data_IF_865600921290
#
_entry.id   IF_865600921290
#
_cell.length_a   1.000
_cell.length_b   1.000
_cell.length_c   1.000
_cell.angle_alpha   90.00
_cell.angle_beta   90.00
_cell.angle_gamma   90.00
#
_symmetry.space_group_name_H-M   'P 1'
#
loop_
_entity.id
_entity.type
_entity.pdbx_description
1 polymer ?
#
# COMPACT_ATOMS: atom_id res chain seq x y z
N UNK A 1 42.40 -38.39 -82.67
CA UNK A 1 41.79 -37.16 -83.65
C UNK A 1 41.00 -36.16 -83.22
N UNK A 2 41.75 -35.12 -82.62
CA UNK A 2 41.25 -34.19 -82.93
C UNK A 2 40.08 -32.88 -82.68
N UNK A 3 40.24 -32.19 -81.83
CA UNK A 3 40.73 -30.90 -82.20
C UNK A 3 40.75 -29.63 -80.83
N UNK A 4 41.45 -29.19 -80.68
CA UNK A 4 41.77 -27.88 -79.94
C UNK A 4 40.70 -26.78 -80.46
N UNK A 5 39.95 -26.42 -79.74
CA UNK A 5 40.00 -24.70 -79.55
C UNK A 5 40.20 -24.32 -78.48
N UNK A 6 41.40 -22.86 -78.61
CA UNK A 6 41.52 -22.35 -77.83
C UNK A 6 40.60 -21.05 -77.58
N UNK A 7 39.57 -20.54 -76.84
CA UNK A 7 39.01 -19.27 -76.88
C UNK A 7 39.65 -18.30 -75.58
N UNK A 8 40.49 -17.60 -75.96
CA UNK A 8 41.05 -16.42 -75.23
C UNK A 8 40.02 -15.29 -74.73
N UNK A 9 39.76 -15.23 -73.61
CA UNK A 9 39.10 -14.54 -72.69
C UNK A 9 39.90 -13.08 -72.31
N UNK A 10 39.92 -11.83 -72.68
CA UNK A 10 40.58 -10.99 -72.33
C UNK A 10 39.86 -10.19 -70.80
N UNK A 11 40.98 -9.76 -69.76
CA UNK A 11 40.29 -9.19 -69.09
C UNK A 11 39.83 -7.63 -68.89
N UNK A 12 38.49 -7.56 -68.39
CA UNK A 12 38.27 -6.27 -68.60
C UNK A 12 38.89 -5.61 -67.15
N UNK A 13 38.91 -4.27 -67.38
CA UNK A 13 39.68 -3.78 -66.39
C UNK A 13 38.69 -2.87 -65.88
N UNK A 14 38.07 -3.03 -64.38
CA UNK A 14 37.14 -2.44 -63.75
C UNK A 14 37.62 -1.61 -63.13
N UNK A 15 37.13 -0.11 -63.95
CA UNK A 15 37.89 1.12 -63.16
C UNK A 15 37.90 1.64 -61.68
N UNK A 16 38.34 1.86 -60.69
CA UNK A 16 38.00 1.53 -59.44
C UNK A 16 37.11 2.92 -59.20
N UNK A 17 36.54 3.14 -59.35
CA UNK A 17 35.61 4.46 -58.98
C UNK A 17 34.53 4.49 -58.19
N UNK A 18 34.07 2.84 -57.95
CA UNK A 18 32.76 2.86 -56.92
C UNK A 18 33.11 2.97 -55.78
N UNK A 19 34.03 2.60 -55.24
CA UNK A 19 34.11 2.68 -53.74
C UNK A 19 34.43 3.78 -53.05
N UNK A 20 34.85 4.53 -54.30
CA UNK A 20 35.18 6.20 -53.76
C UNK A 20 34.08 7.22 -53.66
N UNK A 21 33.05 6.72 -54.25
CA UNK A 21 31.58 7.42 -54.67
C UNK A 21 30.46 6.63 -53.16
N UNK A 22 31.19 5.61 -52.85
CA UNK A 22 30.13 4.73 -51.81
C UNK A 22 30.47 5.87 -49.68
N UNK A 23 32.01 5.67 -50.12
CA UNK A 23 32.54 6.53 -48.76
C UNK A 23 32.31 7.94 -49.00
N UNK A 24 31.91 8.31 -50.12
CA UNK A 24 31.45 9.76 -49.80
C UNK A 24 29.86 10.18 -49.23
N UNK A 25 29.19 8.83 -50.23
CA UNK A 25 27.52 9.11 -49.63
C UNK A 25 27.52 8.43 -47.99
N UNK A 26 28.34 7.50 -47.73
CA UNK A 26 28.74 7.19 -46.43
C UNK A 26 28.77 8.35 -45.44
N UNK A 27 29.60 9.46 -46.03
CA UNK A 27 30.14 10.38 -45.23
C UNK A 27 29.06 11.31 -44.73
N UNK A 28 28.53 11.94 -45.99
CA UNK A 28 27.04 12.33 -46.52
C UNK A 28 26.42 12.52 -45.73
N UNK A 29 25.86 10.98 -45.91
CA UNK A 29 24.59 10.10 -44.82
C UNK A 29 25.17 10.64 -42.72
N UNK A 30 26.69 10.39 -42.61
CA UNK A 30 26.57 10.77 -41.02
C UNK A 30 26.62 11.77 -40.88
N UNK A 31 27.20 12.96 -41.88
CA UNK A 31 27.31 14.45 -41.40
C UNK A 31 25.67 14.61 -41.25
N UNK A 32 25.10 14.37 -42.19
CA UNK A 32 23.81 14.76 -42.45
C UNK A 32 22.62 14.24 -41.54
N UNK A 33 22.70 12.82 -40.73
CA UNK A 33 22.44 12.34 -39.59
C UNK A 33 23.02 12.91 -38.13
N UNK A 34 24.31 13.05 -37.99
CA UNK A 34 24.19 13.97 -37.04
C UNK A 34 24.18 15.38 -37.03
N UNK A 35 23.89 15.92 -37.83
CA UNK A 35 23.40 17.37 -38.05
C UNK A 35 21.83 17.21 -37.70
N UNK A 36 21.26 16.03 -38.56
CA UNK A 36 19.77 16.47 -38.24
C UNK A 36 19.13 15.88 -36.51
N UNK A 37 20.09 15.24 -36.06
CA UNK A 37 20.38 14.21 -34.92
C UNK A 37 20.38 15.59 -33.38
N UNK A 38 21.45 16.80 -34.02
CA UNK A 38 21.74 17.58 -33.16
C UNK A 38 20.63 19.03 -33.08
N UNK A 39 19.62 18.78 -33.62
CA UNK A 39 18.80 19.72 -34.00
C UNK A 39 17.67 19.50 -33.60
N UNK A 40 17.52 18.12 -33.56
CA UNK A 40 15.84 17.37 -32.53
C UNK A 40 15.59 18.85 -31.34
N UNK A 41 14.59 19.76 -30.97
CA UNK A 41 14.35 19.71 -30.14
C UNK A 41 13.92 18.58 -28.96
N UNK A 42 14.19 19.04 -27.77
CA UNK A 42 13.72 17.66 -26.69
C UNK A 42 12.41 17.54 -26.79
N UNK A 43 11.63 16.50 -26.64
CA UNK A 43 9.78 16.10 -26.76
C UNK A 43 9.97 17.14 -25.95
N UNK A 44 8.39 17.61 -25.97
CA UNK A 44 7.82 18.88 -25.59
C UNK A 44 7.10 17.74 -24.11
N UNK A 45 7.77 18.50 -22.80
CA UNK A 45 7.80 18.17 -21.81
C UNK A 45 8.82 17.23 -20.93
N UNK A 46 10.01 17.38 -21.52
CA UNK A 46 10.88 16.87 -21.10
C UNK A 46 11.35 17.68 -20.23
N UNK A 47 12.44 17.63 -18.75
CA UNK A 47 13.33 18.05 -18.31
C UNK A 47 13.87 19.44 -19.10
N UNK A 48 14.44 18.91 -20.21
CA UNK A 48 15.69 19.68 -20.84
C UNK A 48 14.79 20.25 -21.64
N UNK A 49 13.54 20.49 -22.20
CA UNK A 49 12.51 21.56 -22.74
C UNK A 49 12.20 22.12 -21.84
N UNK A 50 11.95 22.16 -20.39
CA UNK A 50 11.70 23.05 -19.62
C UNK A 50 13.01 23.68 -18.84
N UNK A 51 14.18 23.62 -19.21
CA UNK A 51 15.31 23.64 -19.07
C UNK A 51 15.68 25.17 -20.39
N UNK A 52 15.75 24.54 -21.39
CA UNK A 52 15.68 25.02 -22.38
C UNK A 52 15.04 26.72 -22.47
N UNK A 53 13.26 26.57 -22.19
CA UNK A 53 12.41 27.28 -22.03
C UNK A 53 12.47 28.34 -21.06
N UNK A 54 13.53 28.14 -19.94
CA UNK A 54 14.04 28.35 -18.75
C UNK A 54 15.43 29.15 -19.07
N UNK A 55 15.93 29.45 -20.39
CA UNK A 55 17.26 30.25 -20.84
C UNK A 55 18.47 29.28 -19.97
N UNK A 56 18.18 28.15 -19.11
CA UNK A 56 19.15 27.20 -18.94
C UNK A 56 20.07 26.61 -19.74
N UNK A 57 21.34 27.22 -19.72
CA UNK A 57 22.19 26.34 -20.66
C UNK A 57 22.91 25.08 -20.26
N UNK A 58 23.63 24.34 -20.91
CA UNK A 58 23.95 23.18 -20.71
C UNK A 58 25.13 23.02 -19.57
N UNK A 59 25.77 23.92 -19.54
CA UNK A 59 26.51 24.31 -18.04
C UNK A 59 26.33 24.57 -16.75
N UNK A 60 25.04 25.40 -16.80
CA UNK A 60 23.84 25.99 -15.85
C UNK A 60 23.41 24.30 -15.64
N UNK A 61 23.13 23.68 -16.21
CA UNK A 61 22.23 22.35 -15.99
C UNK A 61 23.18 21.38 -14.89
N UNK A 62 24.29 21.33 -15.75
CA UNK A 62 25.63 20.53 -15.18
C UNK A 62 25.60 21.10 -13.71
N UNK A 63 25.40 22.65 -13.12
CA UNK A 63 25.64 23.03 -11.96
C UNK A 63 24.64 22.76 -11.04
N UNK A 64 23.47 23.30 -11.85
CA UNK A 64 22.18 22.49 -11.01
C UNK A 64 22.63 21.04 -10.11
N UNK A 65 22.83 20.06 -11.52
CA UNK A 65 22.83 18.37 -10.96
C UNK A 65 23.17 18.44 -10.35
N UNK A 66 24.54 19.14 -9.97
CA UNK A 66 25.90 18.92 -9.00
C UNK A 66 25.41 19.20 -7.76
N UNK A 67 24.66 20.83 -7.42
CA UNK A 67 24.09 21.15 -6.70
C UNK A 67 23.00 20.62 -5.95
N UNK A 68 21.78 19.68 -6.53
CA UNK A 68 21.13 18.93 -6.22
C UNK A 68 21.84 17.67 -5.94
N UNK A 69 22.42 16.84 -6.09
CA UNK A 69 23.16 15.73 -6.15
C UNK A 69 23.87 15.85 -4.79
N UNK A 70 24.79 16.98 -4.53
CA UNK A 70 25.41 17.02 -3.02
C UNK A 70 24.81 17.30 -2.03
N UNK A 71 23.70 18.07 -2.63
CA UNK A 71 22.17 18.48 -1.40
C UNK A 71 21.88 17.14 -0.62
N UNK A 72 21.50 16.13 -1.96
CA UNK A 72 20.99 15.06 -1.80
C UNK A 72 22.07 14.11 -0.71
N UNK A 73 23.06 14.41 -0.97
CA UNK A 73 24.25 13.29 -0.26
C UNK A 73 24.70 13.98 1.34
N UNK A 74 24.47 15.13 0.76
CA UNK A 74 24.41 15.79 2.70
C UNK A 74 23.02 15.92 3.39
N UNK A 75 21.94 15.63 2.49
CA UNK A 75 20.50 15.48 3.47
C UNK A 75 20.21 13.80 3.11
N UNK A 76 20.74 12.83 3.27
CA UNK A 76 20.06 11.54 3.12
C UNK A 76 18.31 11.43 3.23
N UNK A 77 17.99 11.83 4.73
CA UNK A 77 16.71 11.82 4.85
C UNK A 77 15.99 12.23 4.45
N UNK A 78 16.43 13.03 3.21
CA UNK A 78 14.79 13.77 2.03
C UNK A 78 14.45 12.27 1.54
N UNK A 79 15.54 11.44 0.73
CA UNK A 79 14.79 10.16 0.32
C UNK A 79 13.82 9.29 1.22
N UNK A 80 13.54 8.69 2.41
CA UNK A 80 13.25 7.82 3.31
C UNK A 80 11.80 9.39 3.35
N UNK A 81 12.15 10.82 3.38
CA UNK A 81 10.80 10.87 3.63
C UNK A 81 10.28 11.18 2.35
N UNK A 82 10.51 11.33 1.30
CA UNK A 82 9.99 11.27 0.27
C UNK A 82 9.11 10.18 -0.31
N UNK A 83 9.97 9.09 -0.02
CA UNK A 83 9.05 8.00 -0.03
C UNK A 83 7.81 7.34 1.40
N UNK A 84 8.21 8.16 2.67
CA UNK A 84 6.84 7.82 3.14
C UNK A 84 5.98 8.93 3.02
N UNK A 85 6.00 9.94 2.32
CA UNK A 85 4.90 10.62 1.98
C UNK A 85 4.27 10.44 0.77
N UNK A 86 5.42 9.60 -0.46
CA UNK A 86 4.25 9.35 -1.70
C UNK A 86 3.64 8.07 -0.88
N UNK A 87 3.92 7.07 -0.05
CA UNK A 87 3.30 6.34 0.47
C UNK A 87 2.15 6.50 1.29
N UNK A 88 2.12 7.35 2.07
CA UNK A 88 1.23 7.53 2.75
C UNK A 88 0.11 8.74 2.04
N UNK A 89 0.47 9.32 0.65
CA UNK A 89 -0.45 9.72 -0.29
C UNK A 89 -1.10 8.54 -0.88
N UNK A 90 -0.47 7.83 -0.93
CA UNK A 90 -0.95 6.34 -1.83
C UNK A 90 -1.51 5.67 -1.39
N UNK A 91 -1.68 5.32 0.30
CA UNK A 91 -2.56 5.21 1.05
C UNK A 91 -4.10 6.02 1.37
N UNK A 92 -4.06 7.18 1.05
CA UNK A 92 -5.15 8.20 1.72
C UNK A 92 -5.93 8.50 0.43
N UNK A 93 -5.54 7.97 -0.30
CA UNK A 93 -6.46 7.58 -1.74
C UNK A 93 -7.11 6.15 -1.64
N UNK A 94 -6.20 5.67 -1.06
CA UNK A 94 -6.31 4.20 -1.36
C UNK A 94 -8.28 3.83 -0.28
N UNK A 95 -7.99 5.13 1.33
CA UNK A 95 -8.48 4.67 2.14
C UNK A 95 -9.81 5.51 1.44
N UNK A 96 -9.62 6.99 0.86
CA UNK A 96 -11.07 7.79 0.22
C UNK A 96 -11.83 6.89 -0.69
N UNK A 97 -11.30 6.12 -1.17
CA UNK A 97 -11.90 5.56 -2.27
C UNK A 97 -12.81 4.79 -1.70
N UNK A 98 -12.60 3.82 -0.34
CA UNK A 98 -13.13 2.77 0.00
C UNK A 98 -13.62 2.83 1.55
N UNK A 99 -13.93 4.46 1.75
CA UNK A 99 -14.35 5.14 3.23
C UNK A 99 -15.27 4.24 3.67
N UNK A 100 -16.56 4.05 3.20
CA UNK A 100 -17.79 3.29 3.70
C UNK A 100 -17.70 1.98 4.29
N UNK A 101 -16.69 1.00 2.97
CA UNK A 101 -16.30 0.04 3.74
C UNK A 101 -15.65 -0.19 4.66
N UNK A 102 -14.34 0.29 4.73
CA UNK A 102 -13.36 0.84 6.07
C UNK A 102 -14.58 1.14 7.52
N UNK A 103 -15.39 1.77 7.15
CA UNK A 103 -15.56 2.24 8.56
C UNK A 103 -17.12 2.06 8.67
N UNK A 104 -18.09 1.26 7.96
CA UNK A 104 -19.04 0.43 7.88
C UNK A 104 -18.81 -0.52 8.96
N UNK A 105 -19.21 -0.90 10.25
CA UNK A 105 -18.38 -2.15 11.13
C UNK A 105 -19.94 -3.23 10.75
N UNK A 106 -19.01 -4.28 11.00
CA UNK A 106 -20.43 -5.38 11.26
C UNK A 106 -20.89 -5.37 12.16
N UNK A 107 -22.23 -5.50 12.09
CA UNK A 107 -23.46 -4.61 13.23
C UNK A 107 -22.92 -5.51 14.46
N UNK A 108 -23.10 -4.65 15.23
CA UNK A 108 -22.36 -4.61 16.81
C UNK A 108 -20.40 -4.77 17.02
N UNK A 109 -20.11 -5.15 16.30
CA UNK A 109 -18.27 -5.62 16.16
C UNK A 109 -17.88 -4.18 15.92
N UNK A 110 -17.82 -3.48 17.41
CA UNK A 110 -17.63 -1.71 18.16
C UNK A 110 -17.22 -1.66 19.80
N UNK A 111 -16.28 -0.83 19.77
CA UNK A 111 -15.73 -0.45 21.17
C UNK A 111 -16.23 1.23 21.28
N UNK A 112 -16.28 1.79 22.25
CA UNK A 112 -16.61 3.29 22.42
C UNK A 112 -17.75 3.52 21.91
N UNK A 113 -17.97 4.48 21.56
CA UNK A 113 -19.13 5.24 21.43
C UNK A 113 -19.91 4.89 20.03
N UNK A 114 -20.88 4.27 19.97
CA UNK A 114 -21.36 3.98 18.70
C UNK A 114 -21.91 5.11 18.17
N UNK A 115 -22.12 6.30 18.53
CA UNK A 115 -22.61 7.37 18.28
C UNK A 115 -21.47 8.40 17.67
N UNK A 116 -20.31 8.05 18.36
CA UNK A 116 -19.11 8.43 18.03
C UNK A 116 -19.11 9.58 16.93
N UNK A 117 -18.26 10.39 16.37
CA UNK A 117 -18.06 11.27 15.13
C UNK A 117 -16.53 11.14 14.74
N UNK A 118 -15.82 10.29 15.27
CA UNK A 118 -14.50 9.76 15.17
C UNK A 118 -14.71 8.76 15.20
N UNK A 119 -14.22 8.02 13.68
CA UNK A 119 -13.94 6.86 13.97
C UNK A 119 -12.22 6.47 13.78
N UNK A 120 -11.81 5.34 14.94
CA UNK A 120 -10.95 4.39 14.70
C UNK A 120 -11.35 2.95 14.09
N UNK A 121 -10.60 2.78 12.83
CA UNK A 121 -10.36 1.44 12.56
C UNK A 121 -9.68 0.77 13.00
N UNK A 122 -9.94 -0.43 13.36
CA UNK A 122 -8.51 -1.61 13.95
C UNK A 122 -8.65 -2.89 13.21
N UNK A 123 -7.51 -2.98 12.88
CA UNK A 123 -8.06 -4.69 11.78
C UNK A 123 -6.39 -5.38 12.98
N UNK A 124 -7.29 -6.61 13.39
CA UNK A 124 -7.25 -7.22 14.79
C UNK A 124 -7.54 -9.10 14.64
N UNK A 125 -6.17 -9.84 15.65
CA UNK A 125 -6.57 -10.52 14.89
C UNK A 125 -5.89 -11.80 16.74
N UNK A 126 -6.98 -12.11 17.13
CA UNK A 126 -6.93 -12.63 18.38
C UNK A 126 -6.01 -13.77 18.83
N UNK A 127 -4.83 -14.17 18.25
CA UNK A 127 -3.66 -15.26 17.97
C UNK A 127 -2.20 -14.29 18.42
N UNK A 128 -2.68 -12.82 17.95
CA UNK A 128 -1.65 -11.46 17.53
C UNK A 128 -1.28 -11.28 18.97
N UNK A 129 0.03 -11.38 19.50
CA UNK A 129 0.43 -10.48 20.62
C UNK A 129 0.12 -9.27 20.71
N UNK A 130 0.78 -8.39 19.33
CA UNK A 130 0.46 -7.10 19.81
C UNK A 130 -0.89 -6.82 19.63
N UNK A 131 -1.67 -7.30 18.89
CA UNK A 131 -2.70 -6.97 19.12
C UNK A 131 -3.83 -6.66 20.96
N UNK A 132 -3.34 -8.01 21.24
CA UNK A 132 -3.16 -8.19 22.47
C UNK A 132 -3.07 -6.54 23.41
N UNK A 133 -1.67 -6.73 23.26
CA UNK A 133 -1.07 -5.53 24.26
C UNK A 133 -1.67 -3.92 23.43
N UNK A 134 -2.34 -4.05 22.63
CA UNK A 134 -3.51 -3.04 21.74
C UNK A 134 -4.12 -2.61 22.96
N UNK A 135 -4.55 -3.72 23.61
CA UNK A 135 -6.58 -4.03 24.43
C UNK A 135 -6.34 -2.72 24.82
N UNK A 136 -5.76 -2.71 25.96
CA UNK A 136 -5.33 -1.73 26.95
C UNK A 136 -5.20 0.26 26.11
N UNK A 137 -4.50 0.19 25.09
CA UNK A 137 -4.27 1.44 24.58
C UNK A 137 -5.70 1.85 24.01
N UNK A 138 -6.61 0.61 23.11
CA UNK A 138 -7.94 1.19 22.87
C UNK A 138 -8.86 1.65 23.50
N UNK A 139 -8.74 0.74 25.00
CA UNK A 139 -9.34 1.13 26.02
C UNK A 139 -9.26 2.51 27.04
N UNK A 140 -7.69 3.18 26.46
CA UNK A 140 -7.56 4.39 27.42
C UNK A 140 -7.89 5.13 26.61
N UNK A 141 -7.45 5.21 24.67
CA UNK A 141 -8.57 6.34 24.09
C UNK A 141 -9.44 6.49 23.92
N UNK A 142 -10.40 5.09 24.21
CA UNK A 142 -12.11 5.32 24.39
C UNK A 142 -12.67 6.18 25.56
N UNK A 143 -11.49 6.00 26.77
CA UNK A 143 -12.07 6.76 28.62
C UNK A 143 -11.52 8.25 27.67
N UNK A 144 -10.48 8.31 26.95
CA UNK A 144 -9.93 9.83 26.59
C UNK A 144 -10.63 10.36 25.49
N UNK A 145 -11.52 10.04 25.13
CA UNK A 145 -12.79 10.63 23.35
C UNK A 145 -13.88 10.22 23.96
N UNK A 146 -14.93 10.73 24.43
CA UNK A 146 -16.14 10.11 24.43
C UNK A 146 -16.94 10.16 23.27
N UNK A 147 -16.27 10.99 22.09
CA UNK A 147 -16.84 11.16 20.92
C UNK A 147 -15.88 9.68 19.69
N UNK A 148 -15.26 9.18 20.42
CA UNK A 148 -14.31 7.92 19.52
C UNK A 148 -15.41 6.99 19.26
N UNK A 149 -15.86 6.60 18.44
CA UNK A 149 -16.44 5.12 17.62
C UNK A 149 -14.90 3.92 17.25
N UNK A 150 -14.71 2.62 17.86
CA UNK A 150 -13.94 2.10 17.18
C UNK A 150 -14.38 1.24 16.69
N UNK A 151 -14.22 0.67 15.17
CA UNK A 151 -14.64 0.09 14.13
C UNK A 151 -13.74 -1.65 14.39
N UNK A 152 -14.13 -2.64 14.57
CA UNK A 152 -13.25 -3.77 14.60
C UNK A 152 -13.53 -4.66 13.63
N UNK A 153 -12.25 -4.69 12.66
CA UNK A 153 -11.98 -5.69 11.96
C UNK A 153 -11.58 -6.44 12.19
N UNK A 154 -12.10 -7.99 12.08
CA UNK A 154 -11.51 -9.07 12.08
C UNK A 154 -10.72 -9.59 11.33
N UNK A 155 -9.70 -10.07 11.73
CA UNK A 155 -8.67 -10.33 10.30
C UNK A 155 -7.81 -11.22 10.78
N UNK A 156 -8.17 -12.45 10.90
CA UNK A 156 -8.08 -14.04 11.10
C UNK A 156 -6.73 -14.66 10.18
N UNK A 157 -5.74 -13.79 10.17
CA UNK A 157 -4.63 -14.46 9.14
C UNK A 157 -3.69 -15.54 10.03
N UNK A 158 -3.55 -15.70 11.04
CA UNK A 158 -2.77 -16.28 11.74
C UNK A 158 -2.33 -17.57 12.34
N UNK A 159 -3.73 -17.87 12.49
CA UNK A 159 -4.25 -19.51 12.83
C UNK A 159 -5.23 -19.63 12.57
N UNK A 160 -5.66 -20.96 12.35
CA UNK A 160 -7.48 -21.59 12.11
C UNK A 160 -7.73 -20.93 13.26
N UNK A 161 -7.82 -21.49 14.53
CA UNK A 161 -8.42 -21.04 15.77
C UNK A 161 -8.63 -19.26 15.70
N UNK A 162 -7.58 -18.21 15.13
CA UNK A 162 -8.01 -17.12 15.24
C UNK A 162 -9.46 -17.15 14.25
N UNK A 163 -9.06 -18.05 13.28
CA UNK A 163 -10.79 -17.43 12.67
C UNK A 163 -12.12 -18.25 13.51
N UNK A 164 -11.81 -19.31 14.01
CA UNK A 164 -12.71 -19.52 15.12
C UNK A 164 -13.37 -18.43 16.13
N UNK A 165 -11.85 -17.96 16.85
CA UNK A 165 -12.04 -16.52 17.42
C UNK A 165 -12.85 -15.66 17.08
N UNK A 166 -12.67 -15.20 15.59
CA UNK A 166 -13.06 -14.29 15.19
C UNK A 166 -14.60 -14.05 14.80
N UNK A 167 -14.90 -15.59 14.37
CA UNK A 167 -16.66 -16.00 13.95
C UNK A 167 -17.46 -16.28 15.64
N UNK A 168 -16.32 -16.33 16.65
CA UNK A 168 -17.48 -16.34 17.77
C UNK A 168 -17.55 -14.66 18.20
N UNK A 169 -16.65 -13.56 17.70
CA UNK A 169 -16.87 -12.29 17.86
C UNK A 169 -17.69 -11.98 17.35
N UNK A 170 -17.86 -12.05 16.03
CA UNK A 170 -19.11 -11.42 15.38
C UNK A 170 -20.18 -11.71 15.42
N UNK A 171 -20.16 -13.30 15.51
CA UNK A 171 -21.72 -14.00 16.66
C UNK A 171 -22.00 -13.17 18.18
N UNK A 172 -20.74 -12.96 18.83
CA UNK A 172 -21.05 -12.16 20.17
C UNK A 172 -21.51 -10.31 19.75
N UNK A 173 -20.95 -10.42 18.57
CA UNK A 173 -21.81 -8.88 17.78
C UNK A 173 -23.24 -8.84 18.12
N UNK A 174 -23.38 -9.51 17.02
CA UNK A 174 -24.65 -9.63 16.86
C UNK A 174 -25.86 -10.27 18.21
N UNK A 175 -25.23 -10.26 18.64
CA UNK A 175 -25.86 -10.24 20.62
C UNK A 175 -25.68 -9.30 21.34
N UNK A 176 -25.10 -8.23 21.13
CA UNK A 176 -24.84 -6.94 21.68
C UNK A 176 -24.01 -7.14 22.35
N UNK A 177 -22.91 -8.58 22.75
CA UNK A 177 -22.20 -8.76 23.43
C UNK A 177 -20.33 -8.59 22.96
N UNK A 178 -20.28 -7.97 21.96
CA UNK A 178 -19.05 -8.12 21.35
C UNK A 178 -17.67 -7.44 22.08
N UNK A 179 -18.39 -6.28 22.59
CA UNK A 179 -17.28 -5.93 23.49
C UNK A 179 -16.78 -6.86 24.67
N UNK A 180 -17.50 -7.12 25.39
CA UNK A 180 -17.43 -8.52 26.68
C UNK A 180 -16.47 -9.64 26.10
N UNK A 181 -17.00 -10.01 25.12
CA UNK A 181 -16.03 -11.57 24.07
C UNK A 181 -14.69 -10.78 23.85
N UNK A 182 -14.67 -9.45 23.12
CA UNK A 182 -13.16 -9.38 22.63
C UNK A 182 -12.44 -9.15 24.14
N UNK A 183 -12.43 -8.06 25.05
CA UNK A 183 -12.22 -8.23 26.47
C UNK A 183 -11.34 -9.58 26.76
N UNK A 184 -12.82 -10.47 26.91
CA UNK A 184 -12.24 -11.50 27.34
C UNK A 184 -11.45 -12.71 26.84
N UNK A 185 -11.14 -12.82 25.61
CA UNK A 185 -10.37 -13.20 24.75
C UNK A 185 -9.65 -12.96 25.06
N UNK A 186 -9.22 -11.81 24.64
CA UNK A 186 -7.77 -11.43 24.83
C UNK A 186 -6.89 -11.11 25.98
N UNK A 187 -7.76 -11.24 27.26
CA UNK A 187 -7.03 -11.40 28.92
C UNK A 187 -7.22 -12.85 29.31
N UNK A 188 -7.50 -13.95 28.31
CA UNK A 188 -7.34 -15.26 28.24
C UNK A 188 -6.24 -15.59 27.52
N UNK A 189 -5.65 -16.80 27.19
CA UNK A 189 -4.83 -17.49 26.49
C UNK A 189 -4.74 -17.37 25.07
N UNK A 190 -4.09 -18.21 24.49
CA UNK A 190 -4.36 -18.04 23.11
C UNK A 190 -5.82 -18.65 22.28
N UNK A 191 -6.19 -18.62 21.27
CA UNK A 191 -7.72 -19.09 20.87
C UNK A 191 -7.33 -20.76 20.90
N UNK A 192 -7.83 -21.64 21.45
CA UNK A 192 -7.98 -22.51 21.06
C UNK A 192 -9.43 -23.06 21.44
N UNK A 193 -10.58 -23.98 21.59
CA UNK A 193 -11.63 -24.26 21.50
C UNK A 193 -11.97 -24.05 22.76
N UNK A 194 -11.14 -24.21 23.65
CA UNK A 194 -11.65 -24.51 25.26
C UNK A 194 -11.94 -22.76 25.51
N UNK A 195 -10.55 -22.35 25.07
CA UNK A 195 -10.90 -20.63 25.69
C UNK A 195 -11.27 -19.62 24.40
N UNK A 196 -12.01 -20.42 23.27
CA UNK A 196 -13.58 -19.57 22.97
C UNK A 196 -14.45 -19.42 23.45
N UNK A 197 -14.60 -20.80 24.34
CA UNK A 197 -15.77 -21.20 24.77
C UNK A 197 -15.74 -20.43 26.36
N UNK A 198 -15.01 -20.40 26.85
CA UNK A 198 -14.75 -19.85 28.15
C UNK A 198 -14.56 -17.90 27.96
N UNK A 199 -14.32 -17.71 27.08
CA UNK A 199 -14.66 -15.77 26.70
C UNK A 199 -15.76 -15.82 26.48
N UNK A 200 -16.41 -16.94 25.55
CA UNK A 200 -18.00 -16.49 25.17
C UNK A 200 -18.83 -16.62 26.15
N UNK A 201 -18.74 -17.64 27.27
CA UNK A 201 -19.36 -17.62 28.29
C UNK A 201 -19.29 -16.71 29.06
N UNK A 202 -17.85 -16.34 29.34
CA UNK A 202 -17.51 -15.05 30.55
C UNK A 202 -18.55 -13.89 29.71
N UNK A 203 -18.49 -13.57 28.68
CA UNK A 203 -19.26 -12.41 27.92
C UNK A 203 -20.66 -12.60 27.86
N UNK A 204 -21.33 -13.65 28.34
CA UNK A 204 -22.94 -13.85 28.20
C UNK A 204 -23.31 -13.87 27.18
N UNK A 205 -22.29 -14.57 25.98
CA UNK A 205 -23.02 -15.18 24.63
C UNK A 205 -23.82 -16.02 24.74
N UNK A 206 -24.56 -16.65 24.44
CA UNK A 206 -25.70 -17.49 23.84
C UNK A 206 -25.38 -18.79 23.26
N UNK A 207 -25.01 -19.93 23.41
CA UNK A 207 -24.50 -20.74 22.32
C UNK A 207 -25.16 -21.25 21.71
N UNK A 208 -26.79 -21.28 21.66
CA UNK A 208 -27.32 -21.56 20.74
C UNK A 208 -27.77 -21.10 19.64
N UNK A 209 -27.32 -19.42 19.96
CA UNK A 209 -27.88 -18.42 18.81
C UNK A 209 -26.32 -18.27 18.14
N UNK A 210 -25.12 -18.31 18.96
CA UNK A 210 -24.06 -17.96 18.38
C UNK A 210 -23.28 -19.27 17.34
N UNK A 211 -23.41 -20.68 17.64
CA UNK A 211 -22.96 -21.59 17.29
C UNK A 211 -23.38 -21.55 14.97
N UNK A 212 -25.38 -21.57 14.95
CA UNK A 212 -25.53 -21.04 13.46
C UNK A 212 -25.19 -19.40 12.72
N UNK A 213 -25.02 -18.80 13.75
CA UNK A 213 -24.58 -17.35 13.41
C UNK A 213 -23.05 -17.37 12.43
N UNK A 214 -22.40 -18.18 13.68
CA UNK A 214 -20.62 -18.07 13.68
C UNK A 214 -20.07 -18.60 12.19
N UNK A 215 -21.47 -19.89 11.95
CA UNK A 215 -21.57 -20.65 10.37
C UNK A 215 -21.64 -20.07 9.55
N UNK A 216 -22.56 -19.00 9.26
CA UNK A 216 -23.30 -18.23 8.32
C UNK A 216 -22.55 -17.48 7.04
N UNK A 217 -23.19 -17.67 6.06
CA UNK A 217 -22.73 -16.61 5.18
C UNK A 217 -22.69 -15.50 5.10
N UNK A 218 -23.10 -14.70 6.51
CA UNK A 218 -23.13 -12.95 6.66
C UNK A 218 -21.36 -13.28 7.19
N UNK A 219 -21.47 -13.88 8.09
CA UNK A 219 -20.18 -14.22 9.20
C UNK A 219 -19.16 -14.41 7.91
N UNK A 220 -18.90 -15.18 7.01
CA UNK A 220 -18.01 -15.94 6.08
C UNK A 220 -17.56 -14.76 5.51
N UNK A 221 -18.56 -13.98 4.22
CA UNK A 221 -18.65 -12.94 3.64
C UNK A 221 -17.53 -11.53 4.58
N UNK A 222 -18.00 -11.27 5.39
CA UNK A 222 -17.60 -10.50 6.54
C UNK A 222 -16.09 -10.68 6.86
N UNK A 223 -15.42 -12.08 6.72
CA UNK A 223 -14.53 -12.02 6.91
C UNK A 223 -13.42 -12.24 6.09
N UNK A 224 -13.95 -12.79 4.89
CA UNK A 224 -13.26 -12.60 3.47
C UNK A 224 -13.64 -11.27 3.02
N UNK A 225 -14.52 -10.37 3.21
CA UNK A 225 -14.46 -9.16 2.87
C UNK A 225 -13.19 -8.23 3.48
N UNK A 226 -13.15 -8.37 4.90
CA UNK A 226 -11.73 -7.91 5.53
C UNK A 226 -10.55 -8.49 5.24
N UNK A 227 -10.13 -9.71 5.08
CA UNK A 227 -8.77 -9.88 4.12
C UNK A 227 -8.80 -9.44 2.52
N UNK A 228 -9.75 -9.29 1.73
CA UNK A 228 -9.85 -8.55 0.51
C UNK A 228 -9.66 -6.83 1.35
N UNK A 229 -9.99 -6.23 1.64
CA UNK A 229 -9.74 -4.92 2.00
C UNK A 229 -8.42 -4.87 2.76
N UNK A 230 -7.94 -5.46 3.68
CA UNK A 230 -6.67 -5.65 4.24
C UNK A 230 -5.38 -5.61 3.00
N UNK A 231 -5.76 -6.55 2.27
CA UNK A 231 -4.52 -6.14 1.21
C UNK A 231 -4.82 -5.46 0.14
N UNK A 232 -6.10 -4.93 -0.43
CA UNK A 232 -5.95 -3.36 -0.66
C UNK A 232 -5.58 -2.51 -0.49
N UNK A 233 -5.87 -2.31 1.05
CA UNK A 233 -5.10 -0.95 1.72
C UNK A 233 -3.17 -1.43 1.54
N UNK A 234 -2.77 -3.03 1.71
CA UNK A 234 -1.17 -3.16 1.62
C UNK A 234 -1.15 -3.42 2.85
N UNK A 235 -2.24 -3.84 3.84
CA UNK A 235 -2.11 -4.40 5.49
C UNK A 235 -1.46 -5.78 5.10
N UNK A 236 -0.59 -5.98 5.64
CA UNK A 236 0.04 -7.16 5.74
C UNK A 236 0.52 -8.04 7.14
N UNK A 237 0.14 -7.28 8.09
CA UNK A 237 -0.22 -7.97 9.88
C UNK A 237 -1.32 -7.09 10.63
N UNK A 238 -1.34 -7.80 11.57
CA UNK A 238 -2.24 -7.27 12.52
C UNK A 238 -1.07 -6.55 13.68
N UNK A 239 -1.17 -5.72 15.00
CA UNK A 239 -2.52 -4.63 14.58
C UNK A 239 -2.37 -3.63 13.25
N UNK A 240 -3.27 -2.92 12.78
CA UNK A 240 -3.30 -2.37 11.74
C UNK A 240 -4.67 -1.36 12.16
N UNK A 241 -4.45 -0.05 11.65
CA UNK A 241 -5.22 0.93 11.83
C UNK A 241 -5.19 1.98 10.77
N UNK A 242 -6.92 2.38 10.86
CA UNK A 242 -7.33 3.58 9.86
C UNK A 242 -7.97 4.52 10.65
N UNK A 243 -7.54 6.01 10.57
CA UNK A 243 -7.87 6.86 11.55
C UNK A 243 -7.86 8.22 10.52
N UNK A 244 -9.02 8.89 9.93
CA UNK A 244 -9.44 9.89 8.82
C UNK A 244 -8.85 8.89 7.57
N UNK A 245 -6.99 10.12 6.64
CA UNK A 245 -7.10 9.48 5.98
C UNK A 245 -5.59 8.83 6.18
N UNK A 246 -5.44 8.58 7.52
CA UNK A 246 -4.17 8.18 7.63
C UNK A 246 -4.48 6.24 8.00
N UNK A 247 -3.16 5.48 7.53
CA UNK A 247 -2.90 4.08 7.47
C UNK A 247 -1.82 3.79 8.37
N UNK A 248 -1.84 3.51 9.47
CA UNK A 248 -0.59 2.92 10.59
C UNK A 248 -0.76 1.34 10.76
N UNK A 249 0.46 0.77 10.85
CA UNK A 249 0.39 -0.10 10.94
C UNK A 249 1.57 -1.29 11.51
N UNK A 250 1.08 -2.32 12.32
CA UNK A 250 1.51 -2.60 13.86
C UNK A 250 1.35 -1.92 15.00
N UNK A 251 1.98 -2.69 16.16
CA UNK A 251 1.67 -1.50 17.35
C UNK A 251 2.32 -0.32 17.73
N UNK A 252 1.66 0.96 17.24
CA UNK A 252 2.43 1.89 17.26
C UNK A 252 2.13 2.83 18.41
N UNK A 253 1.48 2.22 19.59
CA UNK A 253 1.22 2.85 20.86
C UNK A 253 0.52 4.21 21.06
N UNK A 254 0.00 4.47 22.18
CA UNK A 254 -1.40 5.35 22.14
C UNK A 254 -0.99 7.02 21.62
N UNK A 255 0.49 7.18 21.81
CA UNK A 255 0.62 8.92 21.38
C UNK A 255 0.39 9.10 19.70
N UNK A 256 0.70 8.06 19.22
CA UNK A 256 0.75 7.43 17.35
C UNK A 256 -0.95 7.90 17.21
N UNK A 257 -1.49 6.78 17.56
CA UNK A 257 -2.95 7.03 17.42
C UNK A 257 -3.28 8.71 18.23
N UNK A 258 -3.43 9.03 19.44
CA UNK A 258 -4.07 10.02 19.43
C UNK A 258 -3.66 11.65 18.86
N UNK A 259 -1.84 11.17 17.96
CA UNK A 259 -2.07 12.35 16.93
C UNK A 259 -2.92 12.16 15.70
N UNK A 260 -2.84 10.97 15.56
CA UNK A 260 -3.77 10.56 14.24
C UNK A 260 -5.36 11.47 14.71
N UNK A 261 -6.29 10.86 15.49
CA UNK A 261 -7.16 11.32 16.54
C UNK A 261 -6.88 12.97 16.12
N UNK A 262 -6.15 13.64 17.09
CA UNK A 262 -6.57 15.27 16.53
C UNK A 262 -6.35 15.72 15.11
N UNK A 263 -5.59 15.16 14.06
CA UNK A 263 -5.63 15.73 12.78
C UNK A 263 -6.77 15.84 12.29
N UNK A 264 -7.61 14.51 12.35
CA UNK A 264 -8.95 14.44 12.22
C UNK A 264 -10.05 15.73 12.62
N UNK A 265 -9.39 15.99 13.66
CA UNK A 265 -9.94 17.74 14.11
C UNK A 265 -9.99 19.16 13.43
N UNK A 266 -8.89 18.69 12.61
CA UNK A 266 -8.77 19.92 12.07
C UNK A 266 -9.22 20.22 10.98
N UNK A 267 -9.95 21.38 10.76
CA UNK A 267 -10.85 21.65 9.49
C UNK A 267 -9.98 21.61 8.43
N UNK A 268 -10.30 21.09 7.32
CA UNK A 268 -9.82 21.32 5.82
C UNK A 268 -10.00 21.95 4.91
#
# INVERSE_FOLDING_TARGET
MADRILSSSSPRRRRPWFPALAILLAGLGAAGGWWWESRRSPPEGTIESRLADAGIDANEKVAIESVVRDYILAHPEIIPEAMNRLQANGAAKQIAAQRDRIETPFAGALLGNPQGTITLVQFTDYACTYCRQSVGVVAALVAAHPDLRVVVRELPILSRESEQAARMALSAARQGRYAAFHEAMFAGEKPASGTIAAAAQKAGVNGGIAAPVAMSAQVTNELAGNVALAKELGITGTPAWVVGDRLLIGAVGRQALENAIAETRKPT
#
